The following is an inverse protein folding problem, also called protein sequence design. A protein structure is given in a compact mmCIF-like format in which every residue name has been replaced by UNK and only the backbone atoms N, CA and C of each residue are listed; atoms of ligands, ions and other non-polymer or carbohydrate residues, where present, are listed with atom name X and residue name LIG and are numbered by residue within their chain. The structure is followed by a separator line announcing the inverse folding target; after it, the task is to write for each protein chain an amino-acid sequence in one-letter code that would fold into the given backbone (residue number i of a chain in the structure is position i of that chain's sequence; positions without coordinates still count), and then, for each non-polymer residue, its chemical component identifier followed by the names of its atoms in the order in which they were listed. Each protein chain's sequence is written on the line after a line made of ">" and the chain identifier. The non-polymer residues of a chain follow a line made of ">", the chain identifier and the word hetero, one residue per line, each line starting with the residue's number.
data_IF_221910418725
#
_entry.id   IF_221910418725
#
_cell.length_a   1.000
_cell.length_b   1.000
_cell.length_c   1.000
_cell.angle_alpha   90.00
_cell.angle_beta   90.00
_cell.angle_gamma   90.00
#
_symmetry.space_group_name_H-M   'P 1'
#
loop_
_entity.id
_entity.type
_entity.pdbx_description
1 polymer ?
#
# COMPACT_ATOMS: atom_id res chain seq x y z
N UNK A 1 -0.13 -5.48 21.84
CA UNK A 1 1.35 -5.88 22.25
C UNK A 1 1.68 -5.72 21.03
N UNK A 2 2.96 -4.98 21.01
CA UNK A 2 3.61 -5.11 19.26
C UNK A 2 4.88 -6.04 20.43
N UNK A 3 5.21 -6.24 18.55
CA UNK A 3 6.23 -7.28 18.72
C UNK A 3 7.56 -6.58 18.88
N UNK A 4 8.83 -6.94 19.40
CA UNK A 4 10.16 -6.55 19.51
C UNK A 4 10.86 -5.52 18.48
N UNK A 5 10.52 -6.39 17.03
CA UNK A 5 10.77 -5.45 15.82
C UNK A 5 9.30 -4.42 14.93
N UNK A 6 8.58 -4.67 15.84
CA UNK A 6 7.94 -3.44 15.11
C UNK A 6 8.16 -2.10 15.88
N UNK A 7 7.75 -1.55 15.38
CA UNK A 7 7.93 0.07 15.34
C UNK A 7 7.40 1.09 15.85
N UNK A 8 7.55 1.44 17.02
CA UNK A 8 6.67 2.17 18.59
C UNK A 8 6.74 3.69 18.21
N UNK A 9 5.06 4.45 18.35
CA UNK A 9 5.29 6.09 18.04
C UNK A 9 6.30 6.53 19.07
N UNK A 10 6.52 5.77 20.20
CA UNK A 10 7.23 6.78 21.50
C UNK A 10 9.16 6.91 21.01
N UNK A 11 9.08 6.45 20.06
CA UNK A 11 10.53 5.50 19.55
C UNK A 11 10.82 6.12 17.71
N UNK A 12 9.92 6.70 17.17
CA UNK A 12 9.81 7.44 16.41
C UNK A 12 11.05 8.43 15.70
N UNK A 13 11.50 8.62 14.55
CA UNK A 13 12.80 9.46 14.13
C UNK A 13 11.79 10.63 14.03
N UNK A 14 10.82 10.80 14.19
CA UNK A 14 10.59 12.32 14.29
C UNK A 14 9.69 12.91 13.53
N UNK A 15 9.67 14.36 13.06
CA UNK A 15 8.92 14.99 12.34
C UNK A 15 9.96 16.10 11.58
N UNK A 16 9.83 16.39 10.17
CA UNK A 16 10.23 17.54 9.88
C UNK A 16 10.52 18.64 10.17
N UNK A 17 9.38 18.87 10.82
CA UNK A 17 8.59 20.21 11.67
C UNK A 17 8.85 19.91 13.07
N UNK A 18 9.40 20.45 14.10
CA UNK A 18 8.98 19.94 15.67
C UNK A 18 7.69 20.11 15.83
N UNK A 19 6.66 19.60 16.46
CA UNK A 19 5.27 19.79 16.80
C UNK A 19 5.06 18.78 18.72
N UNK A 20 4.17 19.82 19.21
CA UNK A 20 3.99 19.32 20.44
C UNK A 20 3.24 17.78 20.33
N UNK A 21 3.45 16.50 21.27
CA UNK A 21 2.40 15.37 21.12
C UNK A 21 1.30 16.00 21.70
N UNK A 22 0.20 15.03 20.91
CA UNK A 22 -1.08 14.77 21.26
C UNK A 22 -1.53 14.25 22.37
N UNK A 23 -2.57 14.59 23.52
CA UNK A 23 -2.55 13.84 24.60
C UNK A 23 -3.30 12.57 24.56
N UNK A 24 -4.10 12.20 23.41
CA UNK A 24 -4.67 11.26 22.87
C UNK A 24 -4.24 10.22 21.98
N UNK A 25 -3.94 11.57 20.70
CA UNK A 25 -3.34 10.41 19.49
C UNK A 25 -1.57 10.52 19.45
N UNK A 26 -1.64 9.06 18.92
CA UNK A 26 0.06 8.59 18.78
C UNK A 26 0.60 9.37 17.63
N UNK A 27 2.04 9.47 17.42
CA UNK A 27 2.50 10.04 15.91
C UNK A 27 1.95 9.27 15.05
N UNK A 28 1.88 8.21 15.31
CA UNK A 28 1.37 7.25 13.77
C UNK A 28 -0.18 7.61 13.30
N UNK A 29 -0.87 7.56 14.50
CA UNK A 29 -2.59 7.98 14.52
C UNK A 29 -2.52 9.35 13.53
N UNK A 30 -1.85 10.37 14.24
CA UNK A 30 -1.91 11.57 13.53
C UNK A 30 -1.14 11.85 12.27
N UNK A 31 -0.63 10.54 11.72
CA UNK A 31 0.00 10.86 10.38
C UNK A 31 -1.10 9.70 10.28
N UNK A 32 -1.61 9.09 9.97
CA UNK A 32 -3.26 8.91 9.15
C UNK A 32 -4.61 10.08 9.13
N UNK A 33 -4.76 10.37 10.16
CA UNK A 33 -5.51 11.52 9.90
C UNK A 33 -4.94 12.53 9.28
N UNK A 34 -3.87 12.69 9.06
CA UNK A 34 -3.25 13.94 8.27
C UNK A 34 -2.97 13.66 6.96
N UNK A 35 -3.09 12.56 6.23
CA UNK A 35 -3.31 11.93 4.85
C UNK A 35 -4.69 11.79 4.93
N UNK A 36 -5.67 10.99 5.42
CA UNK A 36 -7.55 11.05 5.02
C UNK A 36 -7.67 12.15 4.87
N UNK A 37 -7.50 13.66 6.14
CA UNK A 37 -7.86 14.56 5.53
C UNK A 37 -7.25 15.28 4.71
N UNK A 38 -6.41 14.98 3.59
CA UNK A 38 -5.55 15.65 2.59
C UNK A 38 -6.24 16.17 1.50
N UNK A 39 -6.30 16.95 0.36
CA UNK A 39 -6.81 17.14 -0.72
C UNK A 39 -6.17 16.20 -1.34
N UNK A 40 -4.65 15.51 -1.83
CA UNK A 40 -4.87 14.68 -3.01
C UNK A 40 -5.39 13.31 -2.63
N UNK A 41 -5.40 12.74 -1.03
CA UNK A 41 -6.56 11.93 -1.24
C UNK A 41 -7.39 11.71 -1.43
N UNK A 42 -8.40 13.24 -1.13
CA UNK A 42 -9.96 12.78 -1.78
C UNK A 42 -9.31 12.49 -3.21
N UNK A 43 -8.61 13.33 -3.89
CA UNK A 43 -8.48 13.28 -5.37
C UNK A 43 -8.28 11.89 -6.12
N UNK A 44 -7.75 10.92 -5.18
CA UNK A 44 -7.99 9.57 -5.33
C UNK A 44 -8.84 8.69 -6.02
N UNK A 45 -10.27 9.46 -5.46
CA UNK A 45 -11.31 9.25 -6.24
C UNK A 45 -11.51 9.16 -7.65
N UNK A 46 -11.10 10.17 -8.12
CA UNK A 46 -11.59 10.53 -9.80
C UNK A 46 -9.98 10.07 -10.38
N UNK A 47 -9.12 8.95 -9.73
CA UNK A 47 -8.10 8.43 -10.40
C UNK A 47 -8.32 7.45 -10.58
N UNK A 48 -8.37 6.69 -11.62
CA UNK A 48 -8.81 4.94 -11.92
C UNK A 48 -7.21 4.17 -11.57
N UNK A 49 -7.82 3.07 -11.31
CA UNK A 49 -6.77 1.88 -11.16
C UNK A 49 -6.38 1.22 -12.37
N UNK A 50 -7.28 0.86 -12.64
CA UNK A 50 -7.50 -0.30 -14.09
C UNK A 50 -7.92 0.36 -15.30
N UNK A 51 -9.23 0.37 -14.87
CA UNK A 51 -10.85 1.04 -16.13
C UNK A 51 -11.34 1.90 -15.71
N UNK A 52 -11.78 2.93 -16.71
CA UNK A 52 -11.65 4.49 -16.32
C UNK A 52 -13.38 3.92 -16.07
N UNK A 53 -13.85 4.96 -14.74
CA UNK A 53 -14.81 4.47 -14.28
C UNK A 53 -15.92 4.96 -14.95
N UNK A 54 -16.29 5.87 -16.03
CA UNK A 54 -17.52 5.95 -16.57
C UNK A 54 -18.17 5.48 -17.89
N UNK A 55 -16.99 3.98 -17.66
CA UNK A 55 -18.15 2.69 -18.36
C UNK A 55 -18.72 1.92 -17.33
N UNK A 56 -18.34 2.03 -15.95
CA UNK A 56 -19.21 1.17 -14.83
C UNK A 56 -19.12 2.02 -13.28
N UNK A 57 -19.86 2.42 -12.71
CA UNK A 57 -19.46 3.01 -11.44
C UNK A 57 -19.25 2.27 -10.30
N UNK A 58 -18.56 0.19 -10.69
CA UNK A 58 -18.60 -0.58 -10.25
C UNK A 58 -17.04 -1.03 -10.44
N UNK A 59 -16.29 -0.16 -11.21
CA UNK A 59 -14.63 -0.48 -11.02
C UNK A 59 -13.77 0.31 -9.97
N UNK A 60 -12.95 -0.22 -9.81
CA UNK A 60 -11.95 0.46 -8.62
C UNK A 60 -11.60 2.01 -8.97
N UNK A 61 -11.62 2.91 -7.97
CA UNK A 61 -10.74 3.96 -8.00
C UNK A 61 -9.13 3.48 -7.13
N UNK A 62 -8.70 4.69 -7.27
CA UNK A 62 -7.33 4.54 -6.84
C UNK A 62 -7.83 4.79 -5.14
N UNK A 63 -8.82 5.48 -4.89
CA UNK A 63 -9.33 5.34 -3.14
C UNK A 63 -9.66 4.27 -2.96
N UNK A 64 -10.67 3.50 -3.40
CA UNK A 64 -10.77 2.10 -3.37
C UNK A 64 -9.95 1.24 -2.99
N UNK A 65 -8.73 1.12 -4.18
CA UNK A 65 -7.65 0.57 -3.94
C UNK A 65 -6.68 0.59 -2.69
N UNK A 66 -6.71 1.98 -2.34
CA UNK A 66 -5.84 2.32 -0.84
C UNK A 66 -6.71 1.37 -0.33
N UNK A 67 -8.17 2.09 0.32
CA UNK A 67 -8.34 1.16 1.67
C UNK A 67 -8.62 -0.07 1.49
N UNK A 68 -8.75 -1.07 0.54
CA UNK A 68 -8.57 -2.85 -0.11
C UNK A 68 -6.93 -2.92 0.28
N UNK A 69 -6.08 -2.22 0.30
CA UNK A 69 -4.20 -2.44 0.72
C UNK A 69 -4.68 -2.34 1.83
N UNK A 70 -5.02 -0.79 3.05
CA UNK A 70 -4.96 -0.92 4.34
C UNK A 70 -5.94 -2.63 4.95
N UNK A 71 -6.56 -2.73 4.40
CA UNK A 71 -7.37 -3.74 5.17
C UNK A 71 -6.59 -4.87 5.46
N UNK A 72 -5.80 -5.18 3.86
CA UNK A 72 -5.26 -6.47 3.58
C UNK A 72 -3.72 -6.23 4.37
N UNK A 73 -3.08 -5.26 4.32
CA UNK A 73 -1.73 -4.96 5.58
C UNK A 73 -2.30 -4.90 7.13
N UNK A 74 -3.14 -4.35 7.41
CA UNK A 74 -3.58 -4.64 9.03
C UNK A 74 -4.01 -5.54 9.28
N UNK A 75 -4.55 -6.83 8.38
CA UNK A 75 -4.70 -8.17 8.93
C UNK A 75 -2.97 -8.67 8.79
N UNK A 76 -2.39 -8.77 7.77
CA UNK A 76 -0.81 -9.13 8.01
C UNK A 76 -0.12 -8.49 9.26
N UNK A 77 -0.03 -7.40 9.13
CA UNK A 77 0.05 -6.58 10.61
C UNK A 77 -0.03 -7.00 11.74
N UNK A 78 -1.48 -7.36 12.12
CA UNK A 78 -1.95 -7.95 13.29
C UNK A 78 -1.20 -9.59 13.54
N UNK A 79 -1.46 -10.32 13.06
CA UNK A 79 -0.76 -11.61 12.80
C UNK A 79 0.92 -11.48 12.88
N UNK A 80 1.81 -10.64 12.70
CA UNK A 80 2.99 -10.12 12.33
C UNK A 80 3.37 -9.39 14.41
N UNK A 81 2.16 -9.09 14.78
CA UNK A 81 2.22 -8.10 15.95
C UNK A 81 3.12 -6.60 15.01
N UNK A 82 2.38 -6.40 14.42
CA UNK A 82 3.54 -5.05 13.75
C UNK A 82 2.44 -3.77 14.20
N UNK A 83 3.00 -2.71 14.14
CA UNK A 83 1.82 -1.15 14.40
C UNK A 83 0.84 -1.19 12.91
N UNK A 84 -0.12 -1.61 13.12
CA UNK A 84 -1.21 -1.29 12.84
C UNK A 84 -1.74 0.32 12.25
N UNK A 85 -1.11 1.51 13.17
CA UNK A 85 -1.60 2.60 12.55
C UNK A 85 -0.65 3.26 11.51
N UNK A 86 0.91 3.15 11.89
CA UNK A 86 1.99 2.56 10.80
C UNK A 86 1.77 2.21 9.66
N UNK A 87 1.38 1.50 9.33
CA UNK A 87 0.59 0.74 8.45
C UNK A 87 -0.23 0.99 7.94
N UNK A 88 -1.48 1.26 8.53
CA UNK A 88 -2.57 2.23 7.89
C UNK A 88 -2.09 3.58 7.08
N UNK A 89 -1.26 4.18 8.45
CA UNK A 89 -0.46 5.56 7.14
C UNK A 89 0.14 5.01 6.11
N UNK A 90 0.99 4.44 6.17
CA UNK A 90 1.38 4.16 4.73
C UNK A 90 1.16 3.87 3.71
N UNK A 91 -0.55 3.02 4.16
CA UNK A 91 -1.12 2.25 2.85
C UNK A 91 -2.14 3.23 2.12
N UNK A 92 -2.33 4.55 3.09
CA UNK A 92 -3.67 5.06 2.34
C UNK A 92 -2.76 6.64 1.58
N UNK A 93 -0.93 6.68 2.09
CA UNK A 93 -0.26 7.62 1.69
C UNK A 93 0.37 6.91 -0.02
N UNK A 94 0.55 5.95 0.16
CA UNK A 94 0.88 5.61 -0.88
C UNK A 94 1.26 5.59 -2.93
N UNK A 95 -0.11 5.65 -2.50
CA UNK A 95 -0.79 6.27 -4.51
C UNK A 95 -1.29 7.76 -4.03
N UNK A 96 -0.86 8.55 -3.25
CA UNK A 96 -1.01 10.34 -3.27
C UNK A 96 -0.16 10.60 -4.74
N UNK A 97 0.60 10.09 -5.04
CA UNK A 97 1.44 10.86 -6.20
C UNK A 97 1.33 10.11 -7.50
N UNK A 98 0.22 9.39 -7.71
CA UNK A 98 -0.11 8.75 -8.81
C UNK A 98 -0.47 9.83 -9.96
N UNK A 99 -0.26 9.25 -11.29
CA UNK A 99 -0.94 10.27 -12.59
C UNK A 99 -2.39 9.22 -12.75
N UNK A 100 -3.09 10.39 -13.50
CA UNK A 100 -4.30 9.81 -14.16
C UNK A 100 -3.99 8.34 -15.37
N UNK A 101 -4.31 8.15 -15.32
CA UNK A 101 -3.83 6.63 -15.82
C UNK A 101 -2.83 5.72 -15.74
N UNK A 102 -2.90 6.04 -14.63
CA UNK A 102 -1.93 4.97 -13.93
C UNK A 102 -0.52 4.83 -14.44
N UNK A 103 -0.13 3.47 -14.46
CA UNK A 103 1.38 3.31 -15.13
C UNK A 103 1.62 3.90 -16.60
N UNK A 104 0.63 3.89 -17.49
CA UNK A 104 0.74 4.71 -19.04
C UNK A 104 1.17 5.77 -18.80
N UNK A 105 0.11 6.69 -17.79
CA UNK A 105 0.41 8.39 -17.73
C UNK A 105 1.89 8.52 -17.12
N UNK A 106 2.25 7.50 -15.97
CA UNK A 106 3.56 7.52 -15.36
C UNK A 106 4.77 7.67 -16.50
N UNK A 107 4.45 6.86 -17.60
CA UNK A 107 5.13 6.55 -18.23
C UNK A 107 5.63 7.48 -19.62
N UNK A 108 4.38 8.05 -19.93
CA UNK A 108 4.15 9.42 -20.42
C UNK A 108 4.94 10.45 -19.97
N UNK A 109 4.36 11.05 -18.93
CA UNK A 109 4.91 12.27 -18.04
C UNK A 109 6.80 11.75 -17.89
N UNK A 110 7.70 10.82 -17.58
CA UNK A 110 8.70 10.31 -17.40
C UNK A 110 9.57 10.10 -18.50
N UNK A 111 8.65 10.74 -19.90
CA UNK A 111 9.56 10.31 -20.64
C UNK A 111 9.57 12.31 -21.06
N UNK A 112 8.85 13.05 -20.73
CA UNK A 112 8.39 14.16 -21.27
C UNK A 112 9.14 15.23 -20.32
N UNK A 113 9.53 14.57 -18.78
CA UNK A 113 10.07 15.12 -17.92
C UNK A 113 11.60 14.82 -18.20
N UNK A 114 12.03 14.25 -18.64
CA UNK A 114 13.42 13.27 -18.73
C UNK A 114 14.56 14.18 -19.03
N UNK A 115 14.56 15.67 -19.32
CA UNK A 115 15.76 16.87 -19.10
C UNK A 115 14.92 17.28 -17.78
N UNK A 116 14.08 16.93 -17.06
CA UNK A 116 13.78 17.78 -15.37
C UNK A 116 14.12 16.78 -14.72
N UNK A 117 14.89 15.74 -14.76
CA UNK A 117 14.76 14.77 -13.63
C UNK A 117 13.78 13.50 -13.47
N UNK A 118 12.96 13.34 -14.39
CA UNK A 118 12.04 12.42 -14.63
C UNK A 118 10.65 12.50 -13.93
N UNK A 119 9.79 11.47 -13.68
CA UNK A 119 9.00 11.69 -13.07
C UNK A 119 8.69 9.99 -12.35
N UNK A 120 8.09 10.02 -11.25
CA UNK A 120 8.03 8.70 -10.23
C UNK A 120 7.05 8.90 -9.17
N UNK A 121 5.90 7.99 -9.32
CA UNK A 121 4.76 8.20 -8.32
C UNK A 121 5.26 8.23 -6.72
N UNK A 122 6.40 7.36 -6.80
CA UNK A 122 6.62 7.68 -4.98
C UNK A 122 7.47 8.53 -4.54
N UNK A 123 7.87 9.26 -5.35
CA UNK A 123 8.97 10.46 -4.93
C UNK A 123 7.89 11.44 -5.37
N UNK A 124 6.63 11.28 -6.12
CA UNK A 124 5.65 12.65 -5.79
C UNK A 124 4.97 12.59 -4.77
N UNK A 125 4.84 11.56 -4.61
CA UNK A 125 3.68 11.06 -3.57
C UNK A 125 4.49 11.78 -2.37
N UNK A 126 6.03 11.11 -2.29
CA UNK A 126 6.43 12.16 -0.88
C UNK A 126 6.71 13.60 -0.93
N UNK A 127 6.76 13.99 -2.49
CA UNK A 127 6.77 15.26 -2.28
C UNK A 127 5.47 16.45 -2.07
N UNK A 128 4.29 15.33 -2.66
CA UNK A 128 3.08 15.93 -2.06
C UNK A 128 2.81 15.74 -0.24
N UNK A 129 3.24 15.30 0.10
CA UNK A 129 3.16 15.05 1.52
C UNK A 129 4.41 15.94 2.25
N UNK A 130 5.21 16.57 1.43
CA UNK A 130 6.38 17.24 2.24
C UNK A 130 6.03 18.81 1.55
N UNK A 131 5.50 19.23 0.51
CA UNK A 131 5.79 20.65 -0.14
C UNK A 131 4.32 20.66 -0.28
N UNK A 132 3.24 19.86 -0.98
CA UNK A 132 2.50 21.17 -2.34
C UNK A 132 1.22 20.47 -1.13
N UNK A 133 0.73 19.70 -0.45
CA UNK A 133 -0.60 20.40 0.32
C UNK A 133 0.05 21.66 1.43
N UNK A 134 -1.07 22.35 1.74
CA UNK A 134 -1.05 23.80 1.80
C UNK A 134 -2.15 23.57 2.71
N UNK A 135 -1.99 23.23 4.29
CA UNK A 135 -2.84 22.87 4.94
C UNK A 135 -2.82 23.24 6.64
N UNK A 136 -1.32 23.63 6.64
CA UNK A 136 -0.64 24.18 7.83
C UNK A 136 -0.24 25.53 7.84
N UNK A 137 -0.45 26.70 9.00
CA UNK A 137 -0.02 27.74 9.07
C UNK A 137 1.63 27.55 9.42
N UNK A 138 2.37 26.96 9.86
CA UNK A 138 3.79 26.92 10.37
C UNK A 138 4.65 26.16 9.58
N UNK A 139 3.93 25.30 8.22
CA UNK A 139 4.81 24.19 7.48
C UNK A 139 4.10 24.29 6.29
N UNK A 140 4.60 24.03 4.61
CA UNK A 140 4.23 23.37 3.81
C UNK A 140 4.07 21.48 4.19
N UNK A 141 3.39 21.29 3.39
CA UNK A 141 3.66 19.50 3.55
C UNK A 141 2.30 18.91 4.75
N UNK A 142 2.58 17.97 5.24
CA UNK A 142 1.55 17.18 5.84
C UNK A 142 2.50 17.08 7.13
N UNK A 143 3.71 17.07 7.36
CA UNK A 143 4.66 16.91 7.53
C UNK A 143 4.91 15.60 9.03
N UNK A 144 4.69 14.68 7.86
CA UNK A 144 4.40 13.39 8.51
C UNK A 144 5.66 13.02 9.37
N UNK A 145 5.60 11.67 9.79
CA UNK A 145 6.42 11.14 10.81
C UNK A 145 7.91 10.51 9.87
N UNK A 146 8.99 10.20 10.07
CA UNK A 146 9.92 9.59 8.89
C UNK A 146 10.14 8.64 8.78
N UNK A 147 9.07 7.42 9.51
CA UNK A 147 8.87 6.25 9.12
C UNK A 147 7.71 6.12 7.99
N UNK A 148 6.96 6.64 7.94
CA UNK A 148 5.33 7.08 7.48
C UNK A 148 6.26 8.10 5.73
N UNK A 149 7.00 8.19 5.61
CA UNK A 149 7.40 8.69 4.34
C UNK A 149 8.80 8.44 3.89
N UNK A 150 9.31 7.15 4.74
CA UNK A 150 10.19 6.57 3.97
C UNK A 150 9.34 5.12 3.82
N UNK A 151 8.41 5.10 4.48
CA UNK A 151 7.35 3.92 3.40
C UNK A 151 6.70 4.16 2.05
N UNK A 152 6.21 5.50 2.05
CA UNK A 152 5.72 6.05 1.06
C UNK A 152 7.02 5.88 0.02
N UNK A 153 8.06 6.17 -0.29
CA UNK A 153 9.02 6.41 -0.94
C UNK A 153 9.79 4.99 -1.30
N UNK A 154 9.34 3.92 -0.11
CA UNK A 154 9.74 2.79 -0.58
C UNK A 154 11.26 2.45 -0.66
N UNK A 155 11.87 1.98 -1.86
CA UNK A 155 13.67 1.89 -2.00
C UNK A 155 13.73 2.68 -3.13
N UNK A 156 12.63 3.56 -3.31
CA UNK A 156 13.55 5.03 -4.20
C UNK A 156 13.94 6.09 -3.94
N UNK A 157 14.85 6.56 -4.39
CA UNK A 157 15.21 8.07 -4.56
C UNK A 157 14.29 9.27 -4.20
N UNK A 158 14.51 10.21 -3.15
CA UNK A 158 13.48 11.78 -3.19
C UNK A 158 14.05 12.18 -4.42
N UNK A 159 13.25 13.04 -5.45
CA UNK A 159 13.91 14.35 -5.83
C UNK A 159 14.80 14.90 -5.34
N UNK A 160 15.68 16.09 -6.03
CA UNK A 160 16.86 16.86 -5.45
C UNK A 160 16.66 17.56 -4.52
N UNK A 161 16.90 17.56 -3.22
CA UNK A 161 16.69 18.32 -2.41
C UNK A 161 15.72 18.13 -1.30
N UNK A 162 14.96 17.22 -1.58
CA UNK A 162 13.74 16.21 -0.64
C UNK A 162 14.40 15.64 -0.12
N UNK A 163 13.19 14.68 1.03
CA UNK A 163 13.86 13.37 1.47
C UNK A 163 14.88 13.69 2.84
N UNK A 164 15.13 14.80 3.17
CA UNK A 164 15.41 15.03 4.66
C UNK A 164 14.65 14.73 6.00
N UNK A 165 15.68 14.12 6.54
CA UNK A 165 14.66 13.67 8.12
C UNK A 165 13.49 12.31 7.42
N UNK A 166 13.95 11.33 6.47
CA UNK A 166 13.66 9.99 6.42
C UNK A 166 13.86 8.88 7.06
N UNK A 167 13.72 7.89 7.52
CA UNK A 167 14.03 6.39 8.47
C UNK A 167 15.06 5.90 7.79
N UNK A 168 16.18 5.75 7.96
CA UNK A 168 17.28 5.36 7.65
C UNK A 168 17.04 3.87 7.05
N UNK A 169 16.24 2.73 7.50
CA UNK A 169 15.83 1.84 6.54
C UNK A 169 13.84 1.72 6.57
N UNK A 170 13.46 1.11 5.96
CA UNK A 170 12.66 0.14 5.63
C UNK A 170 11.79 -0.58 6.57
N UNK A 171 10.91 -0.73 7.23
CA UNK A 171 10.50 -0.76 8.48
C UNK A 171 9.31 -2.22 8.24
N UNK A 172 9.51 -3.08 8.65
CA UNK A 172 8.48 -4.40 7.95
C UNK A 172 7.19 -3.59 8.20
N UNK A 173 6.48 -2.79 8.93
CA UNK A 173 5.43 -2.56 8.59
C UNK A 173 5.45 -2.13 7.10
N UNK A 174 5.75 -0.97 6.81
CA UNK A 174 6.01 -0.58 5.19
C UNK A 174 6.23 -1.78 3.91
N UNK A 175 7.15 -2.82 4.67
CA UNK A 175 7.02 -4.05 3.74
C UNK A 175 5.92 -4.79 3.84
N UNK A 176 5.18 -4.57 4.57
CA UNK A 176 3.74 -5.03 4.72
C UNK A 176 2.96 -4.74 3.51
N UNK A 177 2.84 -3.20 3.42
CA UNK A 177 1.99 -2.44 2.89
C UNK A 177 2.53 -2.65 1.06
N UNK A 178 3.92 -3.40 1.04
CA UNK A 178 3.97 -3.09 -0.60
C UNK A 178 3.51 -4.80 -0.98
N UNK A 179 3.35 -5.48 -0.24
CA UNK A 179 3.08 -6.90 -0.41
C UNK A 179 1.80 -6.74 -0.66
N UNK A 180 1.17 -5.83 0.57
CA UNK A 180 -0.25 -6.20 0.22
C UNK A 180 -0.39 -5.30 -0.82
N UNK A 181 -0.42 -4.35 -1.46
CA UNK A 181 -0.15 -3.88 -2.14
C UNK A 181 -0.54 -4.64 -3.48
N UNK A 182 0.57 -5.56 -3.45
CA UNK A 182 0.73 -6.35 -4.65
C UNK A 182 -0.33 -7.49 -4.74
N UNK A 183 -1.06 -8.07 -3.92
CA UNK A 183 -1.94 -9.35 -3.20
C UNK A 183 -3.04 -8.52 -3.79
N UNK A 184 -3.62 -6.83 -3.46
CA UNK A 184 -4.70 -6.35 -3.78
C UNK A 184 -4.96 -6.01 -5.38
N UNK A 185 -3.50 -5.20 -5.78
CA UNK A 185 -3.36 -5.08 -7.31
C UNK A 185 -3.80 -6.81 -8.06
N UNK A 186 -3.21 -7.55 -7.47
CA UNK A 186 -2.80 -8.80 -8.80
C UNK A 186 -4.43 -9.11 -8.40
N UNK A 187 -5.05 -9.35 -7.50
CA UNK A 187 -6.39 -9.73 -7.19
C UNK A 187 -7.50 -9.52 -7.90
N UNK A 188 -7.38 -7.84 -7.74
CA UNK A 188 -8.62 -6.99 -8.35
C UNK A 188 -8.31 -6.99 -9.33
N UNK A 189 -7.50 -6.62 -10.23
CA UNK A 189 -7.41 -6.84 -11.54
C UNK A 189 -7.47 -8.18 -11.85
N UNK A 190 -7.73 -9.17 -11.48
CA UNK A 190 -8.66 -10.72 -12.22
C UNK A 190 -9.97 -10.42 -11.85
N UNK A 191 -10.36 -9.82 -10.77
CA UNK A 191 -11.91 -9.39 -10.60
C UNK A 191 -12.29 -8.49 -11.94
N UNK A 192 -11.83 -7.68 -11.96
CA UNK A 192 -12.12 -6.39 -12.52
C UNK A 192 -11.91 -7.02 -14.60
N UNK A 193 -10.71 -7.60 -14.63
CA UNK A 193 -10.16 -8.33 -15.69
C UNK A 193 -11.91 -9.09 -16.73
N UNK A 194 -12.03 -9.83 -15.56
CA UNK A 194 -13.10 -10.94 -16.04
C UNK A 194 -14.74 -10.14 -16.09
N UNK A 195 -14.81 -9.17 -15.20
CA UNK A 195 -16.17 -8.45 -14.75
C UNK A 195 -15.78 -7.88 -16.90
N UNK A 196 -14.92 -7.23 -16.87
CA UNK A 196 -14.88 -6.35 -18.19
C UNK A 196 -14.63 -7.33 -19.39
N UNK A 197 -14.89 -8.44 -19.34
CA UNK A 197 -14.71 -9.35 -20.46
C UNK A 197 -13.53 -9.20 -21.44
N UNK A 198 -12.31 -8.57 -20.37
CA UNK A 198 -10.60 -8.70 -21.15
C UNK A 198 -10.24 -9.58 -21.33
N UNK A 199 -10.35 -10.42 -19.66
CA UNK A 199 -9.72 -11.78 -19.50
C UNK A 199 -10.89 -12.93 -19.39
N UNK A 200 -11.04 -13.60 -20.62
CA UNK A 200 -11.77 -15.00 -20.33
C UNK A 200 -11.28 -15.83 -18.75
N UNK A 201 -12.23 -16.33 -18.54
CA UNK A 201 -12.17 -16.88 -16.85
C UNK A 201 -11.42 -18.62 -17.31
N UNK A 202 -11.27 -18.72 -19.04
CA UNK A 202 -10.45 -20.09 -18.94
C UNK A 202 -9.09 -19.98 -19.03
N UNK A 203 -9.09 -18.68 -19.54
CA UNK A 203 -7.55 -18.43 -19.30
C UNK A 203 -6.74 -18.19 -18.35
N UNK A 204 -7.91 -18.14 -17.80
CA UNK A 204 -6.52 -17.55 -15.55
C UNK A 204 -7.25 -19.54 -15.51
N UNK A 205 -7.92 -20.95 -16.13
CA UNK A 205 -7.68 -22.08 -15.64
C UNK A 205 -5.93 -22.58 -15.70
N UNK A 206 -5.71 -21.70 -16.65
CA UNK A 206 -4.31 -22.25 -17.37
C UNK A 206 -3.49 -21.50 -15.74
N UNK A 207 -3.90 -21.18 -14.70
CA UNK A 207 -2.99 -20.72 -13.78
C UNK A 207 -3.04 -22.12 -12.62
N UNK A 208 -2.28 -22.56 -12.06
CA UNK A 208 -2.31 -23.66 -10.96
C UNK A 208 -3.27 -23.34 -9.55
N UNK A 209 -2.76 -22.55 -9.21
CA UNK A 209 -3.37 -21.51 -7.92
C UNK A 209 -4.88 -21.28 -7.99
N UNK A 210 -5.21 -20.62 -9.61
CA UNK A 210 -6.67 -20.26 -10.01
C UNK A 210 -7.59 -21.07 -9.59
N UNK A 211 -7.18 -22.43 -10.92
CA UNK A 211 -7.67 -23.68 -10.72
C UNK A 211 -7.97 -24.56 -9.42
N UNK A 212 -7.37 -24.60 -8.55
CA UNK A 212 -6.86 -25.22 -7.63
C UNK A 212 -8.54 -24.70 -6.90
N UNK A 213 -8.66 -23.22 -6.13
CA UNK A 213 -9.08 -22.26 -5.88
C UNK A 213 -10.48 -22.35 -6.08
N UNK A 214 -11.04 -22.42 -7.55
CA UNK A 214 -12.06 -22.57 -8.78
C UNK A 214 -12.64 -23.39 -7.97
N UNK A 215 -11.90 -24.82 -8.49
CA UNK A 215 -12.21 -26.07 -7.84
C UNK A 215 -12.88 -26.41 -6.61
N UNK A 216 -12.33 -26.05 -5.54
CA UNK A 216 -12.93 -25.78 -4.30
C UNK A 216 -14.00 -25.14 -4.05
N UNK A 217 -14.08 -24.02 -4.74
CA UNK A 217 -15.33 -23.17 -4.52
C UNK A 217 -16.65 -23.91 -4.67
N UNK A 218 -16.24 -24.70 -6.25
CA UNK A 218 -17.15 -25.61 -6.96
C UNK A 218 -18.04 -26.52 -5.70
N UNK A 219 -16.77 -27.28 -5.51
CA UNK A 219 -16.72 -28.53 -4.34
C UNK A 219 -17.65 -28.10 -3.73
N UNK A 220 -17.46 -26.89 -2.87
CA UNK A 220 -17.85 -26.78 -1.38
C UNK A 220 -19.57 -25.89 -1.82
N UNK A 221 -19.68 -25.35 -2.55
CA UNK A 221 -21.07 -25.38 -3.27
C UNK A 221 -21.66 -25.51 -4.72
N UNK A 222 -21.86 -26.71 -4.95
CA UNK A 222 -22.29 -26.84 -5.87
C UNK A 222 -23.48 -26.10 -6.84
N UNK A 223 -23.13 -25.59 -8.19
CA UNK A 223 -24.38 -25.60 -8.75
C UNK A 223 -24.66 -23.48 -8.14
N UNK A 224 -23.60 -22.90 -7.84
CA UNK A 224 -23.59 -21.54 -7.52
C UNK A 224 -23.31 -21.20 -8.94
N UNK A 225 -24.22 -19.70 -8.89
CA UNK A 225 -24.11 -18.50 -10.17
C UNK A 225 -22.39 -18.37 -10.41
N UNK A 226 -22.44 -18.28 -11.61
CA UNK A 226 -20.85 -18.22 -12.54
C UNK A 226 -20.28 -16.37 -11.06
N UNK A 227 -21.31 -15.36 -11.21
CA UNK A 227 -20.93 -14.80 -10.90
C UNK A 227 -20.39 -14.33 -8.92
N UNK A 228 -21.35 -15.10 -8.38
CA UNK A 228 -20.86 -15.47 -7.13
C UNK A 228 -19.53 -16.33 -7.01
N UNK A 229 -19.68 -17.08 -7.86
CA UNK A 229 -18.27 -17.99 -8.11
C UNK A 229 -16.83 -17.54 -8.12
N UNK A 230 -16.81 -16.53 -9.15
CA UNK A 230 -15.81 -15.54 -8.94
C UNK A 230 -15.42 -14.79 -8.40
N UNK A 231 -16.34 -14.32 -7.30
CA UNK A 231 -16.51 -13.14 -6.03
C UNK A 231 -15.97 -14.26 -4.99
N UNK A 232 -16.63 -15.50 -4.88
CA UNK A 232 -16.04 -16.36 -3.54
C UNK A 232 -14.64 -16.91 -3.98
N UNK A 233 -13.96 -16.96 -5.21
CA UNK A 233 -12.82 -17.67 -5.73
C UNK A 233 -12.02 -16.37 -5.53
N UNK A 234 -12.17 -15.07 -5.94
CA UNK A 234 -11.06 -13.91 -5.22
C UNK A 234 -11.07 -13.57 -4.26
N UNK A 235 -11.79 -13.81 -3.51
CA UNK A 235 -11.68 -14.03 -1.64
C UNK A 235 -10.70 -14.95 -1.46
N UNK A 236 -10.84 -16.30 -1.83
CA UNK A 236 -10.03 -17.46 -1.76
C UNK A 236 -8.51 -17.13 -2.06
N UNK A 237 -8.71 -16.18 -3.16
CA UNK A 237 -7.34 -16.06 -3.88
C UNK A 237 -6.38 -15.34 -2.95
N UNK A 238 -7.24 -13.69 -2.35
CA UNK A 238 -6.70 -13.14 -1.21
C UNK A 238 -6.02 -13.75 -0.05
N UNK A 239 -7.07 -14.68 0.54
CA UNK A 239 -7.06 -15.57 1.90
C UNK A 239 -5.50 -16.31 1.40
N UNK A 240 -5.36 -17.04 0.19
CA UNK A 240 -4.23 -17.55 0.35
C UNK A 240 -3.08 -16.81 0.21
N UNK A 241 -3.11 -16.06 -0.38
CA UNK A 241 -1.90 -15.08 -0.96
C UNK A 241 -1.15 -14.77 0.96
N UNK A 242 -2.12 -14.09 1.35
CA UNK A 242 -2.33 -13.72 2.82
C UNK A 242 -2.07 -14.43 3.79
N UNK A 243 -2.81 -15.60 3.70
CA UNK A 243 -1.71 -16.50 4.50
C UNK A 243 -0.39 -17.25 4.16
N UNK A 244 0.00 -17.61 2.96
CA UNK A 244 1.02 -17.73 2.71
C UNK A 244 2.32 -16.50 3.21
N UNK A 245 2.14 -15.29 2.91
CA UNK A 245 2.67 -14.33 3.07
C UNK A 245 3.03 -14.46 4.61
N UNK A 246 1.62 -14.72 5.15
CA UNK A 246 2.01 -14.51 6.77
C UNK A 246 2.93 -15.72 7.28
N UNK A 247 2.82 -16.73 6.75
CA UNK A 247 3.44 -17.59 7.90
C UNK A 247 5.09 -17.80 7.17
N UNK A 248 5.59 -17.51 6.21
CA UNK A 248 6.68 -16.99 5.47
C UNK A 248 7.57 -16.06 6.07
N UNK A 249 7.02 -14.97 6.45
CA UNK A 249 7.15 -14.09 7.05
C UNK A 249 7.81 -14.26 8.26
N UNK A 250 6.60 -15.21 9.19
CA UNK A 250 7.41 -15.49 10.70
C UNK A 250 8.54 -16.30 10.61
N UNK A 251 8.35 -16.98 9.42
CA UNK A 251 9.53 -17.94 9.29
C UNK A 251 11.13 -17.15 8.64
N UNK A 252 10.51 -16.69 8.06
CA UNK A 252 11.98 -15.16 7.89
C UNK A 252 12.12 -14.60 9.07
N UNK A 253 11.41 -13.91 9.57
CA UNK A 253 11.71 -12.58 11.06
C UNK A 253 12.59 -13.66 12.26
N UNK A 254 12.11 -15.37 12.09
CA UNK A 254 12.54 -15.70 13.70
C UNK A 254 13.96 -16.19 12.97
N UNK A 255 13.90 -16.56 11.91
CA UNK A 255 15.71 -16.69 10.81
C UNK A 255 16.61 -15.88 11.01
N UNK A 256 16.11 -14.51 10.92
CA UNK A 256 16.74 -13.51 10.83
C UNK A 256 17.35 -13.35 11.97
N UNK A 257 16.63 -13.36 13.35
CA UNK A 257 16.63 -13.35 14.59
C UNK A 257 16.90 -11.49 15.37
N UNK A 258 15.51 -10.97 14.63
CA UNK A 258 15.46 -9.70 14.29
C UNK A 258 14.60 -9.41 15.31
N UNK A 259 15.33 -8.33 16.20
CA UNK A 259 14.87 -8.21 17.53
C UNK A 259 14.69 -6.58 18.28
N UNK A 260 14.74 -5.78 17.10
CA UNK A 260 14.59 -4.21 16.87
C UNK A 260 14.59 -3.97 15.22
N UNK A 261 13.55 -2.87 15.03
CA UNK A 261 13.13 -2.48 13.58
C UNK A 261 14.29 -1.62 13.46
N UNK A 262 15.48 -1.32 13.79
CA UNK A 262 16.76 -1.01 13.69
C UNK A 262 18.22 -1.61 13.00
N UNK A 263 17.44 -3.04 13.48
CA UNK A 263 18.36 -3.80 12.69
C UNK A 263 17.71 -4.80 11.50
N UNK A 264 17.23 -3.80 10.79
CA UNK A 264 16.41 -4.28 9.65
C UNK A 264 17.79 -4.05 8.32
N UNK A 265 17.51 -4.42 7.54
CA UNK A 265 18.44 -4.40 5.93
C UNK A 265 17.40 -4.25 4.55
N UNK A 266 17.68 -3.20 4.30
CA UNK A 266 16.87 -2.94 3.42
C UNK A 266 17.23 -3.65 2.02
N UNK A 267 18.25 -4.42 1.77
CA UNK A 267 18.77 -5.11 0.86
C UNK A 267 18.20 -6.49 1.06
N UNK A 268 17.48 -7.22 2.29
CA UNK A 268 17.33 -8.06 2.61
C UNK A 268 16.02 -8.24 3.40
N UNK A 269 14.90 -8.19 2.39
CA UNK A 269 13.23 -8.05 2.95
C UNK A 269 12.61 -9.31 3.26
N UNK A 270 11.75 -8.94 4.62
CA UNK A 270 11.73 -10.38 5.51
C UNK A 270 10.25 -10.49 5.42
N UNK A 271 9.37 -9.61 4.52
CA UNK A 271 8.17 -9.65 4.22
C UNK A 271 7.79 -10.38 2.29
#
# INVERSE_FOLDING_TARGET
>A
WLAPYACRARETYGRRFPETEHPYRTAFQRDKDRVIHCAAFRRLEYKTQVFVTHVGDYYRTRLTHSLEVAQIARTLGRVLKLNEDLIEAIALAHDLGHTPFGHSGEHVLNELMENHGGFEHNAQALRVVDILEERYPRFNGLNLTAEVRRGILKRKKPFRGEGQGIAPVLSLEAQVVDVADEIAYNSHDCDDGIKSQLIASEELESLPLWRQIVNGVVQDFPGMEPERQRSSAVVRLINAQVTDVANESIRRIRQAGVSSPHNLDDNRPLI
#
